data_IF_983669964511
#
_entry.id   IF_983669964511
#
_cell.length_a   1.000
_cell.length_b   1.000
_cell.length_c   1.000
_cell.angle_alpha   90.00
_cell.angle_beta   90.00
_cell.angle_gamma   90.00
#
_symmetry.space_group_name_H-M   'P 1'
#
loop_
_entity.id
_entity.type
_entity.pdbx_description
1 polymer ?
#
# COMPACT_ATOMS: atom_id res chain seq x y z
N UNK A 1 2.11 6.40 -8.89
CA UNK A 1 3.94 5.91 -8.28
C UNK A 1 4.68 4.59 -9.00
N UNK A 2 3.85 4.02 -9.55
CA UNK A 2 4.73 2.67 -10.02
C UNK A 2 5.34 3.14 -11.53
N UNK A 3 4.67 3.70 -12.27
CA UNK A 3 5.41 4.35 -13.01
C UNK A 3 6.45 5.37 -13.18
N UNK A 4 6.18 6.24 -11.84
CA UNK A 4 7.64 7.36 -11.29
C UNK A 4 8.86 6.48 -10.62
N UNK A 5 8.34 5.30 -9.77
CA UNK A 5 9.57 4.74 -9.54
C UNK A 5 10.14 3.69 -10.71
N UNK A 6 9.17 3.34 -10.97
CA UNK A 6 9.57 2.16 -12.35
C UNK A 6 9.54 2.40 -13.53
N UNK A 7 9.41 3.36 -14.05
CA UNK A 7 8.78 3.18 -15.64
C UNK A 7 9.48 2.07 -16.67
N UNK A 8 10.23 0.88 -16.31
CA UNK A 8 10.79 -0.06 -17.29
C UNK A 8 9.80 -1.32 -17.02
N UNK A 9 9.04 -1.19 -15.77
CA UNK A 9 8.58 -2.67 -14.99
C UNK A 9 6.85 -2.90 -16.21
N UNK A 10 6.61 -3.77 -16.42
CA UNK A 10 6.03 -4.22 -17.41
C UNK A 10 4.37 -4.97 -16.41
N UNK A 11 4.99 -5.78 -15.54
CA UNK A 11 4.02 -6.63 -14.90
C UNK A 11 3.86 -6.12 -13.41
N UNK A 12 2.72 -6.14 -12.76
CA UNK A 12 2.27 -5.97 -11.14
C UNK A 12 2.14 -6.99 -10.82
N UNK A 13 2.60 -7.16 -9.31
CA UNK A 13 1.89 -8.69 -8.49
C UNK A 13 1.07 -8.02 -7.75
N UNK A 14 -0.45 -7.77 -7.79
CA UNK A 14 -1.09 -8.08 -6.26
C UNK A 14 -1.48 -8.73 -5.15
N UNK A 15 -0.24 -8.61 -4.91
CA UNK A 15 -0.34 -9.59 -3.48
C UNK A 15 -1.22 -9.12 -2.17
N UNK A 16 -2.23 -9.91 -1.94
CA UNK A 16 -3.29 -9.34 -1.43
C UNK A 16 -4.17 -10.51 -0.58
N UNK A 17 -4.58 -10.09 0.82
CA UNK A 17 -5.15 -11.21 1.75
C UNK A 17 -6.93 -11.03 1.33
N UNK A 18 -7.32 -12.59 0.82
CA UNK A 18 -8.34 -12.76 -0.14
C UNK A 18 -9.38 -12.69 1.25
N UNK A 19 -9.50 -12.56 2.37
CA UNK A 19 -10.37 -12.55 2.99
C UNK A 19 -10.87 -11.40 3.89
N UNK A 20 -9.84 -10.30 3.47
CA UNK A 20 -10.20 -8.59 3.82
C UNK A 20 -10.64 -8.04 2.40
N UNK A 21 -11.58 -7.49 2.85
CA UNK A 21 -12.62 -7.19 1.68
C UNK A 21 -12.28 -5.78 1.56
N UNK A 22 -11.14 -4.93 2.51
CA UNK A 22 -10.98 -3.45 1.85
C UNK A 22 -9.77 -3.79 1.15
N UNK A 23 -8.94 -5.04 0.94
CA UNK A 23 -7.83 -5.31 0.23
C UNK A 23 -8.27 -5.49 -1.19
N UNK A 24 -9.27 -6.68 -1.03
CA UNK A 24 -9.90 -6.74 -2.25
C UNK A 24 -10.94 -5.44 -3.18
N UNK A 25 -11.25 -4.82 -2.60
CA UNK A 25 -11.68 -3.47 -3.19
C UNK A 25 -10.55 -2.24 -3.56
N UNK A 26 -9.18 -2.49 -2.78
CA UNK A 26 -8.25 -2.03 -3.43
C UNK A 26 -7.46 -2.12 -4.33
N UNK A 27 -7.11 -3.78 -4.39
CA UNK A 27 -6.58 -4.70 -5.51
C UNK A 27 -7.42 -4.08 -6.57
N UNK A 28 -9.06 -4.32 -6.89
CA UNK A 28 -10.16 -3.93 -8.30
C UNK A 28 -9.83 -2.72 -8.26
N UNK A 29 -9.47 -1.82 -7.58
CA UNK A 29 -9.44 -0.13 -8.11
C UNK A 29 -8.21 -0.25 -9.01
N UNK A 30 -6.93 -0.40 -8.38
CA UNK A 30 -5.16 -0.16 -8.67
C UNK A 30 -5.17 -1.38 -9.63
N UNK A 31 -5.77 -2.42 -9.74
CA UNK A 31 -5.78 -3.02 -11.17
C UNK A 31 -6.11 -2.36 -12.46
N UNK A 32 -7.56 -1.69 -12.57
CA UNK A 32 -8.03 -1.32 -13.09
C UNK A 32 -7.13 0.38 -14.33
N UNK A 33 -6.57 0.41 -12.68
CA UNK A 33 -5.87 1.97 -13.72
C UNK A 33 -4.84 1.45 -13.91
N UNK A 34 -3.58 0.77 -13.43
CA UNK A 34 -2.69 -0.23 -14.12
C UNK A 34 -2.49 -0.61 -15.54
N UNK A 35 -3.72 -1.38 -15.46
CA UNK A 35 -3.82 -1.78 -17.14
C UNK A 35 -4.43 -0.44 -17.85
N UNK A 36 -4.97 0.13 -17.51
CA UNK A 36 -5.52 1.14 -18.30
C UNK A 36 -4.36 2.04 -18.74
N UNK A 37 -3.29 1.97 -17.62
CA UNK A 37 -1.88 2.95 -18.15
C UNK A 37 -0.52 1.52 -18.93
N UNK A 38 -1.33 0.23 -19.34
CA UNK A 38 -0.38 -0.27 -19.83
C UNK A 38 0.65 -1.44 -19.15
N UNK A 39 0.13 -1.54 -18.32
CA UNK A 39 0.83 -2.43 -17.09
C UNK A 39 -0.19 -4.28 -17.34
N UNK A 40 0.26 -5.24 -16.67
CA UNK A 40 -0.51 -6.62 -16.73
C UNK A 40 -0.28 -6.76 -15.63
N UNK A 41 -1.36 -6.71 -14.75
CA UNK A 41 -1.38 -7.38 -13.29
C UNK A 41 -2.12 -8.52 -13.11
N UNK A 42 -0.88 -9.04 -12.15
CA UNK A 42 -0.81 -11.13 -11.87
C UNK A 42 -1.54 -11.12 -10.52
N UNK A 43 -2.28 -11.61 -10.22
CA UNK A 43 -3.02 -11.67 -9.02
C UNK A 43 -2.26 -13.03 -8.18
N UNK A 44 -2.26 -12.53 -6.89
CA UNK A 44 -1.27 -13.78 -5.79
C UNK A 44 -2.39 -13.19 -4.49
N UNK A 45 -3.51 -14.31 -4.74
CA UNK A 45 -4.27 -13.61 -3.32
C UNK A 45 -3.74 -14.90 -2.59
N UNK A 46 -3.69 -14.65 -1.10
CA UNK A 46 -3.29 -15.59 0.09
C UNK A 46 -4.82 -15.73 1.37
N UNK A 47 -5.01 -16.16 1.82
CA UNK A 47 -6.04 -16.92 2.29
C UNK A 47 -5.66 -16.41 4.14
N UNK A 48 -4.48 -16.93 4.82
CA UNK A 48 -4.03 -16.57 6.02
C UNK A 48 -2.56 -16.26 5.99
N UNK A 49 -1.98 -15.89 7.15
CA UNK A 49 0.04 -16.06 7.10
C UNK A 49 0.98 -17.20 6.81
N UNK A 50 -0.29 -18.47 6.78
CA UNK A 50 0.81 -19.02 6.25
C UNK A 50 0.85 -19.52 5.15
N UNK A 51 0.18 -19.08 3.90
CA UNK A 51 0.15 -19.01 2.91
C UNK A 51 1.03 -17.80 2.10
N UNK A 52 1.28 -16.76 3.01
CA UNK A 52 1.99 -15.72 2.97
C UNK A 52 3.21 -15.45 1.71
N UNK A 53 4.44 -16.53 2.35
CA UNK A 53 5.42 -16.75 1.93
C UNK A 53 5.76 -17.45 0.72
N UNK A 54 4.71 -18.40 0.45
CA UNK A 54 4.78 -18.89 -0.68
C UNK A 54 4.28 -18.63 -1.56
N UNK A 55 3.08 -17.80 -1.37
CA UNK A 55 2.80 -16.57 -2.72
C UNK A 55 3.40 -15.56 -2.77
N UNK A 56 3.76 -15.00 -1.57
CA UNK A 56 5.16 -13.94 -1.83
C UNK A 56 6.10 -14.50 -3.39
N UNK A 57 6.62 -15.05 -2.65
CA UNK A 57 7.87 -15.99 -3.57
C UNK A 57 7.12 -16.49 -5.01
N UNK A 58 6.03 -17.16 -5.31
CA UNK A 58 5.65 -16.64 -6.44
C UNK A 58 5.62 -15.69 -7.17
N UNK A 59 5.10 -14.76 -6.43
CA UNK A 59 5.18 -12.75 -6.77
C UNK A 59 6.32 -12.74 -7.26
N UNK A 60 7.46 -12.91 -6.70
CA UNK A 60 8.42 -11.88 -6.93
C UNK A 60 9.48 -12.77 -7.88
N UNK A 61 9.00 -14.24 -8.33
CA UNK A 61 9.31 -14.46 -9.74
C UNK A 61 8.35 -14.25 -10.77
N UNK A 62 7.73 -13.63 -10.84
CA UNK A 62 6.73 -13.62 -12.01
C UNK A 62 6.55 -11.86 -12.29
N UNK A 63 6.84 -11.03 -11.41
CA UNK A 63 6.37 -9.90 -11.47
C UNK A 63 7.66 -8.58 -11.20
N UNK A 64 8.02 -7.85 -11.98
CA UNK A 64 8.56 -6.61 -11.60
C UNK A 64 8.39 -5.92 -10.56
N UNK A 65 7.52 -5.90 -10.22
CA UNK A 65 7.14 -4.77 -9.12
C UNK A 65 5.91 -5.75 -8.42
N UNK A 66 5.81 -5.59 -7.28
CA UNK A 66 4.65 -6.11 -6.21
C UNK A 66 3.92 -4.97 -5.81
N UNK A 67 2.16 -4.56 -5.81
CA UNK A 67 1.74 -3.84 -5.11
C UNK A 67 1.23 -4.95 -3.87
N UNK A 68 1.18 -4.00 -2.95
CA UNK A 68 0.18 -4.70 -1.39
C UNK A 68 -0.46 -3.79 -1.24
N UNK A 69 -2.12 -3.46 -1.55
CA UNK A 69 -2.87 -2.83 -0.37
C UNK A 69 -3.23 -2.62 0.67
N UNK A 70 -3.32 -1.54 1.37
CA UNK A 70 -3.55 -1.39 2.49
C UNK A 70 -4.46 -2.87 3.85
N UNK A 71 -3.74 -3.81 3.75
CA UNK A 71 -3.69 -5.21 4.12
C UNK A 71 -3.41 -5.22 5.79
N UNK A 72 -4.29 -5.59 6.55
CA UNK A 72 -3.90 -5.79 8.29
C UNK A 72 -2.53 -6.94 8.42
N UNK A 73 -3.04 -8.11 7.38
CA UNK A 73 -2.55 -9.87 7.56
C UNK A 73 -0.69 -9.30 7.11
N UNK A 74 -0.74 -8.41 5.71
CA UNK A 74 0.33 -8.11 5.46
C UNK A 74 1.14 -7.46 6.57
N UNK A 75 0.43 -5.94 6.60
CA UNK A 75 1.37 -5.50 7.74
C UNK A 75 1.62 -5.99 9.31
N UNK A 76 0.96 -6.94 9.49
CA UNK A 76 1.37 -7.74 10.47
C UNK A 76 2.36 -8.68 10.48
N UNK A 77 2.73 -8.89 9.00
CA UNK A 77 3.48 -10.08 9.00
C UNK A 77 5.03 -9.30 7.24
N UNK A 78 4.94 -8.36 7.55
CA UNK A 78 5.70 -7.71 6.58
C UNK A 78 7.21 -7.89 6.39
N UNK A 79 7.87 -8.48 7.57
CA UNK A 79 8.90 -9.30 7.53
C UNK A 79 8.97 -10.36 6.76
N UNK A 80 8.06 -11.30 6.62
CA UNK A 80 8.02 -12.11 5.73
C UNK A 80 8.48 -11.98 4.16
N UNK A 81 7.72 -10.90 3.67
CA UNK A 81 7.45 -10.30 2.51
C UNK A 81 9.09 -9.75 2.51
N UNK A 82 9.17 -8.67 3.42
CA UNK A 82 11.23 -8.15 2.89
C UNK A 82 11.93 -9.15 3.02
N UNK A 83 12.07 -9.92 3.55
CA UNK A 83 13.33 -11.49 3.79
C UNK A 83 13.09 -12.21 2.55
N UNK A 84 11.96 -11.77 1.59
CA UNK A 84 11.92 -12.67 0.51
C UNK A 84 11.91 -11.68 -1.25
N UNK A 85 11.75 -10.47 -1.15
CA UNK A 85 11.42 -9.53 -1.95
C UNK A 85 12.79 -8.49 -1.99
N UNK A 86 13.49 -8.44 -0.55
CA UNK A 86 14.52 -7.65 -0.74
C UNK A 86 15.71 -8.08 -1.20
N UNK A 87 16.12 -9.65 -0.79
CA UNK A 87 17.33 -10.14 -1.56
C UNK A 87 16.99 -11.02 -3.23
N UNK A 88 15.62 -10.78 -4.04
CA UNK A 88 15.44 -11.18 -4.61
C UNK A 88 15.54 -9.55 -5.22
N UNK A 89 15.67 -8.69 -5.06
CA UNK A 89 15.58 -7.62 -5.24
C UNK A 89 14.25 -6.71 -6.36
N UNK A 90 13.55 -7.39 -5.89
CA UNK A 90 11.77 -7.40 -6.45
C UNK A 90 11.10 -5.92 -5.54
N UNK A 91 10.76 -4.67 -5.92
CA UNK A 91 10.32 -3.62 -5.61
C UNK A 91 8.81 -3.81 -4.96
N UNK A 92 8.36 -3.48 -3.54
CA UNK A 92 7.10 -3.50 -2.92
C UNK A 92 6.50 -2.14 -2.99
N UNK A 93 5.48 -1.68 -3.64
CA UNK A 93 4.80 -0.44 -3.26
C UNK A 93 3.79 -1.21 -2.14
N UNK A 94 3.19 -0.12 -0.92
CA UNK A 94 2.43 -0.15 -0.46
C UNK A 94 1.51 -0.06 -0.47
N UNK A 95 0.19 -0.23 -0.03
CA UNK A 95 -1.06 0.97 0.65
C UNK A 95 -1.20 1.87 2.01
N UNK A 96 0.41 1.76 2.77
CA UNK A 96 -0.20 2.15 3.90
C UNK A 96 1.68 2.26 4.76
N UNK A 97 1.69 3.29 5.57
CA UNK A 97 3.21 3.61 6.13
C UNK A 97 3.53 1.88 6.53
N UNK A 98 2.52 1.25 7.13
CA UNK A 98 3.20 0.27 7.94
C UNK A 98 3.70 -0.94 7.24
N UNK A 99 3.07 -1.27 5.81
CA UNK A 99 3.65 -1.80 4.75
C UNK A 99 5.07 -1.14 3.98
N UNK A 100 4.71 0.12 3.84
CA UNK A 100 6.20 1.18 3.69
C UNK A 100 7.41 0.76 4.29
N UNK A 101 7.22 0.65 6.23
CA UNK A 101 7.93 0.66 7.12
C UNK A 101 8.73 -0.81 6.83
N UNK A 102 7.53 -1.63 6.71
CA UNK A 102 8.03 -3.22 7.14
C UNK A 102 8.94 -4.04 5.54
N UNK A 103 8.39 -3.80 4.27
CA UNK A 103 8.70 -4.00 3.62
C UNK A 103 8.33 -3.53 1.87
N UNK A 104 8.03 -2.14 2.40
CA UNK A 104 7.85 -1.61 1.32
C UNK A 104 9.04 -0.06 0.85
N UNK A 105 8.91 0.05 -0.81
CA UNK A 105 9.68 0.93 -1.33
C UNK A 105 9.09 2.37 -0.81
N UNK A 106 7.97 2.32 -1.34
CA UNK A 106 7.35 3.54 -0.96
C UNK A 106 5.57 3.25 -0.91
N UNK A 107 5.13 4.34 -0.48
CA UNK A 107 3.38 4.03 -0.40
C UNK A 107 2.62 5.55 -0.36
N UNK A 108 1.39 5.64 -0.24
CA UNK A 108 0.82 6.86 -0.68
C UNK A 108 -0.52 6.56 0.44
N UNK A 109 -0.17 6.38 1.74
CA UNK A 109 -0.81 6.62 3.10
C UNK A 109 -1.44 7.69 2.75
N UNK A 110 -2.67 7.42 4.26
CA UNK A 110 -3.38 8.55 5.00
C UNK A 110 -2.86 8.69 6.23
N UNK A 111 -2.99 9.70 6.60
CA UNK A 111 -3.07 9.75 8.28
C UNK A 111 -4.04 9.82 8.98
N UNK A 112 -4.24 8.04 9.58
CA UNK A 112 -5.42 8.22 10.79
C UNK A 112 -5.38 9.40 12.03
N UNK A 113 -4.32 9.64 12.13
CA UNK A 113 -4.90 10.51 13.06
C UNK A 113 -5.44 12.28 12.74
N UNK A 114 -5.44 12.55 11.65
CA UNK A 114 -5.50 13.60 11.01
C UNK A 114 -7.31 13.14 10.69
N UNK A 115 -7.41 11.80 9.92
CA UNK A 115 -8.76 11.25 10.13
C UNK A 115 -9.85 11.27 10.93
N UNK A 116 -9.33 10.64 12.03
CA UNK A 116 -9.79 10.78 13.39
C UNK A 116 -10.34 12.11 13.74
N UNK A 117 -9.59 12.64 13.66
CA UNK A 117 -9.50 14.49 13.70
C UNK A 117 -10.89 15.23 13.36
N UNK A 118 -10.72 15.00 11.85
CA UNK A 118 -12.08 15.00 11.09
C UNK A 118 -13.00 14.29 11.35
N UNK A 119 -13.28 13.01 11.47
CA UNK A 119 -14.16 12.54 12.10
C UNK A 119 -15.45 12.93 13.24
N UNK A 120 -13.92 12.76 14.12
CA UNK A 120 -14.78 14.04 15.50
C UNK A 120 -14.94 15.34 15.32
N UNK A 121 -14.90 16.17 14.37
CA UNK A 121 -15.31 17.07 13.81
C UNK A 121 -16.63 16.84 13.14
N UNK A 122 -16.42 15.85 12.39
CA UNK A 122 -18.08 15.72 11.76
C UNK A 122 -19.43 15.11 13.11
N UNK A 123 -18.38 14.10 13.72
CA UNK A 123 -19.93 13.87 14.94
C UNK A 123 -19.89 15.13 16.21
N UNK A 124 -19.36 16.68 16.47
CA UNK A 124 -19.74 17.12 16.71
C UNK A 124 -20.70 18.16 15.84
N UNK A 125 -20.59 18.22 14.90
CA UNK A 125 -21.50 19.17 13.88
C UNK A 125 -22.64 18.27 14.12
N UNK A 126 -23.01 17.17 14.18
CA UNK A 126 -24.02 16.48 13.73
C UNK A 126 -24.49 16.25 14.96
N UNK A 127 -23.93 16.43 16.61
CA UNK A 127 -24.28 16.17 17.92
C UNK A 127 -24.61 17.77 18.01
N UNK A 128 -24.40 18.78 17.52
CA UNK A 128 -24.92 20.61 17.87
C UNK A 128 -26.13 20.80 17.06
N UNK A 129 -26.03 20.05 16.09
CA UNK A 129 -27.43 20.06 15.18
C UNK A 129 -27.08 21.06 13.99
N UNK A 130 -25.69 21.33 14.01
CA UNK A 130 -25.33 22.34 12.59
C UNK A 130 -24.74 21.38 11.60
N UNK A 131 -25.13 19.95 11.10
CA UNK A 131 -25.17 19.01 9.79
C UNK A 131 -26.05 18.07 10.27
N UNK A 132 -26.43 17.49 9.23
CA UNK A 132 -27.31 16.35 9.54
C UNK A 132 -26.57 15.47 8.56
N UNK A 133 -26.44 14.69 9.41
CA UNK A 133 -26.05 13.19 9.42
C UNK A 133 -26.41 12.22 7.58
N UNK A 134 -27.74 12.67 7.60
CA UNK A 134 -28.13 11.87 6.23
C UNK A 134 -27.37 12.61 4.81
N UNK A 135 -27.39 13.28 5.18
CA UNK A 135 -26.91 14.86 3.68
C UNK A 135 -25.79 15.41 3.93
N UNK A 136 -24.61 15.46 4.97
CA UNK A 136 -23.40 15.69 5.77
C UNK A 136 -22.29 14.82 4.89
N UNK A 137 -21.53 15.51 3.30
CA UNK A 137 -20.50 14.67 2.83
C UNK A 137 -19.60 13.86 3.59
N UNK A 138 -19.03 12.72 3.42
CA UNK A 138 -18.02 12.39 3.72
C UNK A 138 -16.49 13.24 3.69
N UNK A 139 -15.79 13.40 4.47
CA UNK A 139 -14.72 14.02 4.57
C UNK A 139 -13.47 13.00 4.71
N UNK A 140 -12.39 13.39 4.13
CA UNK A 140 -11.25 12.26 3.81
C UNK A 140 -10.36 13.01 4.01
N UNK A 141 -8.99 12.98 4.68
CA UNK A 141 -7.78 13.74 4.81
C UNK A 141 -6.85 13.75 3.29
N UNK A 142 -5.70 13.83 3.01
CA UNK A 142 -5.23 14.30 2.03
C UNK A 142 -3.87 12.91 2.21
N UNK A 143 -3.80 12.10 1.26
CA UNK A 143 -2.46 11.14 1.17
C UNK A 143 -1.10 11.72 1.10
N UNK A 144 -0.05 11.34 1.75
CA UNK A 144 1.62 11.82 1.17
C UNK A 144 2.48 10.87 1.23
N UNK A 145 3.00 11.02 -0.12
CA UNK A 145 3.97 10.01 -0.64
C UNK A 145 4.98 10.06 0.70
N UNK A 146 5.03 8.44 1.01
CA UNK A 146 6.26 8.28 1.58
C UNK A 146 7.11 6.92 1.22
N UNK A 147 8.07 7.56 1.31
CA UNK A 147 9.38 6.02 1.28
C UNK A 147 10.09 5.64 1.96
N UNK A 148 10.76 4.32 2.14
CA UNK A 148 11.87 3.67 2.88
C UNK A 148 12.80 3.69 2.45
N UNK A 149 13.64 4.77 3.49
CA UNK A 149 14.82 5.14 2.88
C UNK A 149 16.12 3.62 3.06
N UNK A 150 16.07 3.02 3.89
CA UNK A 150 16.41 1.60 4.06
C UNK A 150 16.52 0.63 2.54
N UNK A 151 15.00 0.39 2.13
CA UNK A 151 15.22 -0.56 1.22
C UNK A 151 15.50 0.37 -0.40
N UNK A 152 15.51 1.44 -0.22
CA UNK A 152 15.70 2.14 -1.59
C UNK A 152 17.16 2.51 -1.60
N UNK A 153 17.93 2.21 -0.53
CA UNK A 153 19.41 2.37 -0.60
C UNK A 153 19.89 0.59 -0.72
N UNK A 154 19.51 0.07 -0.08
CA UNK A 154 19.42 -1.84 -0.74
C UNK A 154 19.44 -1.66 -1.92
N UNK A 155 18.15 -1.68 -2.11
CA UNK A 155 17.92 -1.43 -3.95
C UNK A 155 18.47 -0.77 -4.84
N UNK A 156 19.36 0.25 -4.31
CA UNK A 156 19.96 1.47 -5.47
C UNK A 156 18.96 2.30 -5.98
N UNK A 157 17.63 2.34 -5.58
CA UNK A 157 16.90 3.36 -6.20
C UNK A 157 16.90 4.60 -5.90
N UNK A 158 16.73 5.54 -6.62
CA UNK A 158 16.84 6.59 -6.28
C UNK A 158 15.37 7.49 -6.57
N UNK A 159 15.03 7.99 -4.99
CA UNK A 159 13.66 8.66 -4.74
C UNK A 159 13.21 9.64 -4.99
N UNK A 160 12.17 9.92 -6.30
CA UNK A 160 11.82 10.96 -7.16
C UNK A 160 11.25 12.08 -6.03
N UNK A 161 11.53 13.05 -6.77
CA UNK A 161 10.63 14.61 -5.71
C UNK A 161 9.69 13.96 -5.17
N UNK A 162 9.19 15.09 -4.09
CA UNK A 162 7.80 14.61 -3.45
C UNK A 162 7.76 13.72 -2.32
N UNK A 163 8.45 12.93 -2.36
CA UNK A 163 8.55 11.98 -1.28
C UNK A 163 8.68 12.25 -0.06
N UNK A 164 8.82 12.20 1.18
CA UNK A 164 9.10 11.95 2.30
C UNK A 164 9.47 10.61 3.21
N UNK A 165 10.74 10.62 3.63
CA UNK A 165 10.94 8.95 4.81
C UNK A 165 9.89 9.08 5.44
N UNK A 166 9.81 7.41 5.34
CA UNK A 166 8.45 7.06 6.40
C UNK A 166 9.43 6.71 7.75
N UNK A 167 8.26 7.01 8.92
CA UNK A 167 9.25 6.96 10.44
C UNK A 167 8.92 5.67 10.51
N UNK A 168 10.22 5.10 10.39
CA UNK A 168 10.11 3.24 11.31
C UNK A 168 10.43 3.58 12.81
N UNK A 169 9.24 2.83 13.68
CA UNK A 169 9.60 2.64 14.46
C UNK A 169 10.42 2.30 15.25
N UNK A 170 11.50 2.60 16.32
CA UNK A 170 12.69 1.54 16.85
C UNK A 170 11.85 0.15 17.45
#
# INVERSE_FOLDING_TARGET
>A
MIQEWFPEAKTVGMLYCSSEANSLYQVEVVRAELEALGYTCLDFPFVDSTDLGAVCMAASEACDVIFVPTDNTVAANAGIIDNICRPAKVPVMGGDNGICAGCGVAALPISYYELGRITGGMAARILTGEADISTMPIEYTTAVKTYNPEICEVLGLTVPEGYTPVVIAE
#
